data_IF_959608002412
#
_entry.id   IF_959608002412
#
_cell.length_a   1.000
_cell.length_b   1.000
_cell.length_c   1.000
_cell.angle_alpha   90.00
_cell.angle_beta   90.00
_cell.angle_gamma   90.00
#
_symmetry.space_group_name_H-M   'P 1'
#
loop_
_entity.id
_entity.type
_entity.pdbx_description
1 polymer ?
#
# COMPACT_ATOMS: atom_id res chain seq x y z
N UNK A 1 20.67 -11.45 9.36
CA UNK A 1 19.47 -11.54 8.39
C UNK A 1 18.65 -10.02 9.44
N UNK A 2 18.97 -9.12 8.58
CA UNK A 2 18.15 -7.86 9.88
C UNK A 2 16.80 -7.62 9.21
N UNK A 3 16.16 -8.12 10.49
CA UNK A 3 14.25 -7.57 10.31
C UNK A 3 14.64 -6.68 11.61
N UNK A 4 14.71 -4.81 10.77
CA UNK A 4 14.01 -4.29 11.86
C UNK A 4 12.68 -4.48 12.09
N UNK A 5 12.33 -4.11 13.73
CA UNK A 5 10.90 -4.53 14.25
C UNK A 5 10.62 -2.98 14.39
N UNK A 6 10.17 -2.47 12.70
CA UNK A 6 10.02 -1.23 12.21
C UNK A 6 7.92 -1.30 12.12
N UNK A 7 7.65 -0.93 12.86
CA UNK A 7 5.83 -0.88 13.19
C UNK A 7 5.61 -0.34 11.84
N UNK A 8 4.87 -0.99 11.22
CA UNK A 8 4.65 -0.12 9.54
C UNK A 8 4.24 0.94 9.82
N UNK A 9 4.82 2.23 8.86
CA UNK A 9 4.36 3.62 9.23
C UNK A 9 2.98 3.50 8.81
N UNK A 10 1.97 4.18 9.59
CA UNK A 10 0.93 4.16 9.53
C UNK A 10 0.20 4.66 7.76
N UNK A 11 0.82 4.75 6.78
CA UNK A 11 0.84 5.12 5.73
C UNK A 11 0.96 3.60 4.95
N UNK A 12 1.86 2.96 5.46
CA UNK A 12 2.20 1.56 4.97
C UNK A 12 1.17 0.45 5.13
N UNK A 13 0.53 0.48 6.24
CA UNK A 13 -0.37 -0.05 6.57
C UNK A 13 -1.98 0.31 5.87
N UNK A 14 -2.41 1.54 5.82
CA UNK A 14 -3.16 1.99 4.85
C UNK A 14 -2.88 1.18 3.32
N UNK A 15 -1.98 1.82 2.87
CA UNK A 15 -1.64 1.32 1.31
C UNK A 15 -1.60 -0.01 1.50
N UNK A 16 -1.30 -1.05 2.49
CA UNK A 16 -1.56 -2.32 2.15
C UNK A 16 -3.26 -2.77 2.06
N UNK A 17 -3.86 -2.67 3.12
CA UNK A 17 -5.04 -2.57 3.10
C UNK A 17 -6.19 -2.30 2.05
N UNK A 18 -5.76 -0.91 1.37
CA UNK A 18 -6.12 -0.56 -0.03
C UNK A 18 -5.78 -1.21 -1.16
N UNK A 19 -4.50 -1.79 -1.28
CA UNK A 19 -4.07 -2.44 -2.12
C UNK A 19 -5.22 -4.28 -1.94
N UNK A 20 -5.08 -4.90 -0.88
CA UNK A 20 -5.73 -5.90 -0.42
C UNK A 20 -7.38 -5.23 -0.75
N UNK A 21 -7.91 -4.46 -0.38
CA UNK A 21 -9.23 -3.92 -1.19
C UNK A 21 -9.26 -4.21 -2.64
N UNK A 22 -7.76 -3.97 -3.51
CA UNK A 22 -8.13 -3.96 -4.57
C UNK A 22 -8.21 -5.24 -5.31
N UNK A 23 -7.17 -5.99 -5.03
CA UNK A 23 -6.68 -7.46 -4.87
C UNK A 23 -8.11 -7.96 -5.52
N UNK A 24 -9.10 -7.96 -3.99
CA UNK A 24 -9.89 -9.05 -4.51
C UNK A 24 -11.38 -8.86 -5.69
N UNK A 25 -10.94 -7.32 -6.36
CA UNK A 25 -11.61 -8.15 -7.71
C UNK A 25 -10.74 -7.80 -9.18
N UNK A 26 -9.33 -8.05 -8.25
CA UNK A 26 -8.14 -8.50 -9.48
C UNK A 26 -7.83 -10.28 -9.60
N UNK A 27 -8.19 -11.23 -9.50
CA UNK A 27 -8.13 -12.42 -9.63
C UNK A 27 -6.40 -12.46 -10.26
N UNK A 28 -5.99 -13.15 -9.57
CA UNK A 28 -4.19 -13.77 -9.49
C UNK A 28 -3.36 -12.14 -9.23
N UNK A 29 -3.63 -11.07 -8.50
CA UNK A 29 -2.75 -9.96 -8.09
C UNK A 29 -2.17 -10.41 -7.15
N UNK A 30 -0.78 -9.90 -7.20
CA UNK A 30 -0.06 -10.60 -5.39
C UNK A 30 -0.24 -10.18 -4.26
N UNK A 31 -0.18 -10.48 -3.53
CA UNK A 31 -0.20 -9.76 -1.93
C UNK A 31 0.70 -8.91 -1.89
N UNK A 32 0.40 -7.51 -0.77
CA UNK A 32 0.92 -6.85 -0.86
C UNK A 32 2.56 -6.76 -0.34
N UNK A 33 2.84 -7.60 0.45
CA UNK A 33 4.06 -8.19 0.92
C UNK A 33 4.90 -8.71 -0.47
N UNK A 34 4.23 -9.57 -1.57
CA UNK A 34 4.76 -9.99 -2.74
C UNK A 34 5.01 -9.19 -3.95
N UNK A 35 4.50 -7.99 -4.02
CA UNK A 35 4.89 -7.04 -4.85
C UNK A 35 6.30 -6.79 -5.04
N UNK A 36 7.31 -6.89 -6.27
CA UNK A 36 8.36 -6.79 -6.40
C UNK A 36 8.23 -5.38 -6.65
N UNK A 37 8.99 -4.24 -6.29
CA UNK A 37 9.32 -2.40 -6.72
C UNK A 37 10.17 -2.77 -7.44
N UNK A 38 11.09 -3.96 -8.31
CA UNK A 38 11.64 -3.99 -9.48
C UNK A 38 10.69 -4.16 -10.75
N UNK A 39 9.84 -4.56 -10.47
CA UNK A 39 8.76 -4.86 -11.46
C UNK A 39 8.08 -3.58 -12.00
N UNK A 40 8.03 -2.85 -13.09
CA UNK A 40 7.55 -1.22 -13.52
C UNK A 40 5.97 -1.41 -13.50
N UNK A 41 5.46 -3.09 -13.31
CA UNK A 41 4.00 -2.80 -13.25
C UNK A 41 3.32 -2.99 -11.53
N UNK A 42 4.01 -3.71 -11.35
CA UNK A 42 4.49 -4.18 -9.63
C UNK A 42 4.20 -2.51 -8.79
N UNK A 43 5.54 -2.29 -8.82
CA UNK A 43 5.75 -1.14 -8.39
C UNK A 43 4.79 0.65 -9.05
N UNK A 44 3.60 -0.05 -10.36
CA UNK A 44 3.23 1.26 -10.00
C UNK A 44 1.77 0.92 -9.35
N UNK A 45 1.63 -0.06 -8.85
CA UNK A 45 0.47 -0.74 -7.93
C UNK A 45 0.94 -0.09 -6.47
N UNK A 46 1.85 -0.50 -6.17
CA UNK A 46 2.74 0.22 -5.23
C UNK A 46 2.51 1.46 -4.73
N UNK A 47 2.86 2.67 -5.76
CA UNK A 47 2.89 3.86 -5.65
C UNK A 47 1.41 4.19 -5.70
N UNK A 48 0.41 3.64 -6.38
CA UNK A 48 -0.63 4.20 -6.34
C UNK A 48 -1.67 3.64 -4.97
N UNK A 49 -1.31 2.69 -4.00
CA UNK A 49 -1.50 2.49 -3.27
C UNK A 49 -1.38 3.79 -1.93
N UNK A 50 -0.10 3.82 -1.61
CA UNK A 50 0.29 5.25 -1.27
C UNK A 50 0.17 6.59 -1.51
N UNK A 51 -0.07 7.17 -3.09
CA UNK A 51 -1.08 7.82 -3.33
C UNK A 51 -2.19 8.38 -3.02
N UNK A 52 -3.17 7.02 -2.58
CA UNK A 52 -4.51 7.21 -2.25
C UNK A 52 -4.45 7.28 -0.76
N UNK A 53 -3.44 6.25 0.40
CA UNK A 53 -3.25 6.44 1.29
C UNK A 53 -2.89 7.69 1.59
N UNK A 54 -1.93 8.45 1.04
CA UNK A 54 -1.77 9.83 1.29
C UNK A 54 -3.09 10.87 1.37
N UNK A 55 -3.97 10.63 0.19
CA UNK A 55 -5.38 11.18 0.18
C UNK A 55 -5.89 10.68 1.04
N UNK A 56 -5.97 9.96 1.38
CA UNK A 56 -7.13 9.37 2.76
C UNK A 56 -6.65 10.58 3.86
N UNK A 57 -5.75 10.25 4.53
CA UNK A 57 -5.11 10.59 5.23
C UNK A 57 -4.73 11.83 5.40
N UNK A 58 -4.60 13.16 4.59
CA UNK A 58 -5.07 14.41 4.08
C UNK A 58 -6.63 14.27 4.48
N UNK A 59 -7.68 13.77 3.54
CA UNK A 59 -8.78 14.21 3.45
C UNK A 59 -9.47 13.59 5.09
N UNK A 60 -8.57 13.17 6.06
CA UNK A 60 -8.87 13.04 7.38
C UNK A 60 -8.68 13.62 8.59
N UNK A 61 -7.44 14.95 7.62
CA UNK A 61 -6.67 15.77 8.38
C UNK A 61 -7.76 17.02 8.78
N UNK A 62 -8.81 17.32 7.41
CA UNK A 62 -9.36 18.43 7.35
C UNK A 62 -10.71 18.07 7.82
N UNK A 63 -11.06 17.27 8.33
CA UNK A 63 -12.17 16.87 9.72
C UNK A 63 -12.10 17.31 10.88
N UNK A 64 -10.65 17.50 11.14
CA UNK A 64 -10.56 17.45 12.59
C UNK A 64 -10.35 19.04 13.33
#
# INVERSE_FOLDING_TARGET
MTHPPTSPEPLDVIAGELHDLTRHCIQGCPTWEDLDPSDPWEAGMIRLAYDRARALVEMGRDEA
#
